data_IF_126198632472
#
_entry.id   IF_126198632472
#
_cell.length_a   1.000
_cell.length_b   1.000
_cell.length_c   1.000
_cell.angle_alpha   90.00
_cell.angle_beta   90.00
_cell.angle_gamma   90.00
#
_symmetry.space_group_name_H-M   'P 1'
#
loop_
_entity.id
_entity.type
_entity.pdbx_description
1 polymer ?
#
# COMPACT_ATOMS: atom_id res chain seq x y z
N UNK A 1 0.45 18.11 1.90
CA UNK A 1 1.26 18.69 1.17
C UNK A 1 0.55 18.96 -0.14
N UNK A 2 0.73 20.23 -0.81
CA UNK A 2 0.25 21.22 -1.88
C UNK A 2 1.57 21.08 -2.68
N UNK A 3 1.13 21.02 -3.98
CA UNK A 3 1.77 21.34 -4.95
C UNK A 3 1.77 22.85 -5.74
N UNK A 4 2.14 23.78 -5.58
CA UNK A 4 2.20 24.71 -6.31
C UNK A 4 3.42 25.29 -8.01
N UNK A 5 2.00 25.16 -8.81
CA UNK A 5 2.80 25.46 -10.13
C UNK A 5 2.93 26.53 -10.56
N UNK A 6 3.71 27.82 -10.52
CA UNK A 6 3.52 29.21 -11.21
C UNK A 6 4.45 29.43 -12.19
N UNK A 7 3.43 29.66 -13.35
CA UNK A 7 4.27 30.23 -14.61
C UNK A 7 5.41 28.87 -15.04
N UNK A 8 5.28 27.89 -14.37
CA UNK A 8 5.97 26.29 -15.32
C UNK A 8 5.43 25.79 -16.67
N UNK A 9 6.35 25.64 -17.43
CA UNK A 9 6.52 24.81 -18.81
C UNK A 9 7.24 23.53 -18.73
N UNK A 10 6.27 22.38 -18.90
CA UNK A 10 6.46 20.84 -18.84
C UNK A 10 6.68 20.94 -20.49
N UNK A 11 7.64 20.23 -21.17
CA UNK A 11 7.42 20.04 -22.51
C UNK A 11 8.10 18.79 -23.06
N UNK A 12 7.75 17.85 -23.89
CA UNK A 12 8.60 16.69 -24.62
C UNK A 12 8.75 15.88 -23.29
N UNK A 13 8.11 15.31 -22.30
CA UNK A 13 7.87 14.54 -21.61
C UNK A 13 6.67 12.85 -21.60
N UNK A 14 6.75 11.26 -20.96
CA UNK A 14 6.43 11.03 -21.31
C UNK A 14 5.10 11.35 -19.98
N UNK A 15 4.97 11.76 -18.98
CA UNK A 15 3.85 12.18 -18.27
C UNK A 15 4.65 13.29 -17.58
N UNK A 16 3.67 14.75 -17.66
CA UNK A 16 3.98 15.96 -17.34
C UNK A 16 3.66 16.03 -15.32
N UNK A 17 2.81 15.75 -14.97
CA UNK A 17 2.88 15.60 -13.37
C UNK A 17 2.07 14.41 -13.33
N UNK A 18 3.08 14.13 -12.13
CA UNK A 18 2.81 12.66 -11.60
C UNK A 18 2.27 12.83 -9.77
N UNK A 19 1.04 12.71 -9.27
CA UNK A 19 0.92 13.13 -8.10
C UNK A 19 -0.11 11.88 -7.26
N UNK A 20 0.38 11.62 -6.12
CA UNK A 20 -1.03 10.83 -5.45
C UNK A 20 -2.12 11.70 -5.62
N UNK A 21 -3.37 10.70 -5.79
CA UNK A 21 -4.96 11.49 -5.71
C UNK A 21 -5.19 12.02 -4.90
N UNK A 22 -4.60 12.20 -3.02
CA UNK A 22 -5.22 12.89 -2.43
C UNK A 22 -4.29 14.33 -2.44
N UNK A 23 -3.34 14.31 -3.02
CA UNK A 23 -2.54 15.57 -3.45
C UNK A 23 -3.27 17.11 -4.41
N UNK A 24 -2.74 18.04 -3.16
CA UNK A 24 -3.68 19.20 -3.72
C UNK A 24 -3.10 19.98 -4.83
N UNK A 25 -2.63 20.14 -6.01
CA UNK A 25 -2.28 20.98 -6.95
C UNK A 25 -2.95 22.01 -7.26
N UNK A 26 -1.98 23.13 -7.30
CA UNK A 26 -2.32 24.61 -7.82
C UNK A 26 -1.70 25.31 -8.81
N UNK A 27 -2.15 25.44 -10.15
CA UNK A 27 -1.69 25.54 -10.93
C UNK A 27 -2.01 26.81 -11.36
N UNK A 28 -0.64 27.53 -11.83
CA UNK A 28 -1.43 29.04 -12.52
C UNK A 28 -0.16 29.81 -13.88
N UNK A 29 -0.30 29.71 -14.91
CA UNK A 29 0.22 30.01 -15.84
C UNK A 29 1.39 28.72 -16.47
N UNK A 30 0.59 27.77 -15.91
CA UNK A 30 1.28 25.91 -16.08
C UNK A 30 1.16 25.69 -17.72
N UNK A 31 1.92 25.20 -18.64
CA UNK A 31 1.92 25.11 -19.68
C UNK A 31 2.73 23.57 -19.86
N UNK A 32 1.60 22.28 -20.10
CA UNK A 32 2.22 21.49 -20.31
C UNK A 32 2.10 20.81 -21.60
N UNK A 33 3.23 20.76 -23.00
CA UNK A 33 2.73 20.25 -24.24
C UNK A 33 3.81 18.77 -24.88
N UNK A 34 3.40 18.28 -25.81
CA UNK A 34 4.26 17.47 -26.31
C UNK A 34 4.64 15.98 -25.14
N UNK A 35 3.26 16.33 -24.18
CA UNK A 35 3.21 14.88 -23.45
C UNK A 35 2.35 13.52 -23.53
N UNK A 36 2.74 12.76 -23.22
CA UNK A 36 1.97 11.32 -23.30
C UNK A 36 0.69 11.46 -22.74
N UNK A 37 0.84 12.15 -21.18
CA UNK A 37 0.03 12.01 -19.95
C UNK A 37 0.30 13.38 -19.62
N UNK A 38 -0.95 14.86 -19.85
CA UNK A 38 0.02 16.01 -18.66
C UNK A 38 -0.12 15.90 -17.47
N UNK A 39 -1.74 15.35 -16.68
CA UNK A 39 -1.37 15.21 -15.36
C UNK A 39 -2.14 13.49 -15.31
N UNK A 40 -0.92 12.64 -14.18
CA UNK A 40 -1.44 11.23 -13.95
C UNK A 40 -1.27 11.47 -12.55
N UNK A 41 -2.64 10.71 -11.88
CA UNK A 41 -3.12 10.84 -10.86
C UNK A 41 -2.73 9.62 -10.13
N UNK A 42 -2.11 8.95 -9.48
CA UNK A 42 -1.66 7.53 -9.30
C UNK A 42 -2.48 7.62 -7.93
N UNK A 43 -2.80 6.74 -7.85
CA UNK A 43 -3.46 5.60 -7.11
C UNK A 43 -2.46 5.38 -6.29
N UNK A 44 -2.63 5.83 -4.82
CA UNK A 44 -2.02 5.14 -3.77
C UNK A 44 -1.52 3.80 -3.69
N UNK A 45 -0.10 3.07 -3.80
CA UNK A 45 -0.16 1.73 -3.77
C UNK A 45 -1.34 1.02 -3.01
N UNK A 46 -1.94 -0.15 -3.64
CA UNK A 46 -3.05 -0.44 -2.32
C UNK A 46 -1.82 -1.42 -1.64
N UNK A 47 -2.80 -1.55 -0.45
CA UNK A 47 -2.25 -1.78 0.50
C UNK A 47 -1.50 -3.40 0.84
N UNK A 48 -1.79 -4.15 -0.48
CA UNK A 48 -1.36 -5.55 -0.21
C UNK A 48 -0.44 -4.80 -1.63
N UNK A 49 -0.15 -4.29 -2.62
CA UNK A 49 1.29 -3.51 -2.58
C UNK A 49 2.28 -3.33 -2.08
N UNK A 50 1.89 -2.52 -1.11
CA UNK A 50 2.47 -1.68 -0.22
C UNK A 50 2.95 -2.99 0.97
N UNK A 51 2.67 -4.20 1.21
CA UNK A 51 2.89 -5.19 2.25
C UNK A 51 3.37 -6.37 0.71
N UNK A 52 3.71 -6.28 -0.30
CA UNK A 52 4.91 -7.17 -1.20
C UNK A 52 3.75 -8.33 -1.24
N UNK A 53 2.22 -8.07 -1.19
CA UNK A 53 1.54 -9.01 -1.83
C UNK A 53 1.33 -9.29 -2.84
N UNK A 54 0.71 -9.99 -3.78
CA UNK A 54 0.36 -10.11 -5.01
C UNK A 54 -1.18 -9.24 -4.88
N UNK A 55 -1.25 -8.48 -6.25
CA UNK A 55 -2.58 -7.65 -6.52
C UNK A 55 -3.98 -8.27 -6.13
N UNK A 56 -4.26 -9.74 -6.99
CA UNK A 56 -4.62 -11.04 -6.78
C UNK A 56 -4.95 -11.53 -5.17
N UNK A 57 -4.56 -11.00 -4.15
CA UNK A 57 -4.48 -11.72 -2.96
C UNK A 57 -5.80 -11.60 -2.20
N UNK A 58 -6.33 -12.89 -2.05
CA UNK A 58 -7.85 -12.31 -1.17
C UNK A 58 -7.79 -11.67 -0.24
N UNK A 59 -8.54 -10.78 0.41
CA UNK A 59 -8.74 -10.33 1.33
C UNK A 59 -8.88 -10.43 2.06
N UNK A 60 -9.95 -12.11 2.32
CA UNK A 60 -10.26 -12.76 3.95
C UNK A 60 -9.25 -13.25 4.14
N UNK A 61 -8.17 -13.40 3.77
CA UNK A 61 -6.57 -14.10 4.07
C UNK A 61 -6.35 -13.23 4.59
N UNK A 62 -5.66 -11.59 3.89
CA UNK A 62 -5.19 -10.59 4.79
C UNK A 62 -5.95 -10.28 6.38
N UNK A 63 -7.38 -10.39 6.45
CA UNK A 63 -7.98 -10.29 7.84
C UNK A 63 -7.62 -10.95 8.45
N UNK A 64 -7.82 -12.14 8.42
CA UNK A 64 -7.25 -13.23 8.74
C UNK A 64 -5.82 -13.83 9.47
N UNK A 65 -4.97 -12.94 8.61
CA UNK A 65 -3.58 -13.20 9.08
C UNK A 65 -3.70 -11.87 10.06
N UNK A 66 -4.05 -10.61 9.60
CA UNK A 66 -4.25 -9.62 11.10
C UNK A 66 -4.77 -10.32 12.12
N UNK A 67 -5.94 -10.70 12.26
CA UNK A 67 -6.57 -11.22 13.20
C UNK A 67 -5.90 -12.28 14.16
N UNK A 68 -5.04 -13.06 13.60
CA UNK A 68 -4.01 -13.92 13.97
C UNK A 68 -2.86 -13.24 15.01
N UNK A 69 -2.19 -11.70 14.30
CA UNK A 69 -1.52 -11.32 14.76
C UNK A 69 -1.87 -10.63 16.15
N UNK A 70 -3.48 -9.63 15.76
CA UNK A 70 -3.76 -9.52 17.14
C UNK A 70 -4.29 -10.27 18.10
N UNK A 71 -4.80 -11.21 18.01
CA UNK A 71 -5.17 -12.12 19.02
C UNK A 71 -3.43 -12.90 19.96
N UNK A 72 -2.65 -12.23 19.03
CA UNK A 72 -1.10 -12.97 19.32
C UNK A 72 -0.28 -11.40 20.09
N UNK A 73 -1.05 -10.86 19.89
CA UNK A 73 -0.07 -9.35 20.56
C UNK A 73 0.57 -9.59 21.66
N UNK A 74 -0.20 -9.94 22.99
CA UNK A 74 1.27 -10.54 23.88
C UNK A 74 2.46 -11.60 23.48
N UNK A 75 2.53 -11.83 22.28
CA UNK A 75 3.70 -12.71 22.26
C UNK A 75 5.02 -12.07 21.60
N UNK A 76 5.86 -12.40 21.65
CA UNK A 76 7.40 -12.19 21.14
C UNK A 76 6.97 -11.69 19.93
N UNK A 77 7.78 -10.85 19.03
CA UNK A 77 7.53 -11.06 17.60
C UNK A 77 7.86 -11.59 17.28
N UNK A 78 8.76 -12.83 17.36
CA UNK A 78 9.05 -14.03 16.63
C UNK A 78 7.90 -15.29 17.05
N UNK A 79 7.58 -15.65 18.10
CA UNK A 79 6.54 -16.44 18.07
C UNK A 79 5.31 -16.00 16.97
N UNK A 80 5.19 -14.79 17.54
CA UNK A 80 3.99 -14.19 16.60
C UNK A 80 3.99 -14.47 14.68
N UNK A 81 5.23 -14.29 13.94
CA UNK A 81 5.78 -14.36 12.93
C UNK A 81 4.92 -16.19 12.71
N UNK A 82 5.60 -16.82 13.81
CA UNK A 82 5.17 -18.10 13.45
C UNK A 82 3.63 -18.79 13.85
N UNK A 83 2.68 -18.25 14.38
CA UNK A 83 1.54 -17.93 14.42
C UNK A 83 0.88 -17.59 12.72
N UNK A 84 1.12 -16.91 11.77
CA UNK A 84 1.30 -16.31 10.69
C UNK A 84 1.03 -17.29 9.68
N UNK A 85 1.88 -18.35 10.10
CA UNK A 85 2.33 -19.72 9.20
C UNK A 85 0.86 -20.35 9.11
N UNK A 86 0.33 -20.48 10.13
CA UNK A 86 -0.89 -20.95 9.86
C UNK A 86 -2.22 -20.84 9.36
N UNK A 87 -1.86 -19.14 8.78
CA UNK A 87 -2.95 -18.38 8.18
C UNK A 87 -2.97 -19.03 6.47
N UNK A 88 -4.60 -18.99 6.33
CA UNK A 88 -4.39 -19.13 4.94
C UNK A 88 -3.59 -17.96 4.21
N UNK A 89 -3.21 -16.94 4.65
CA UNK A 89 -2.55 -16.14 3.11
C UNK A 89 -0.91 -16.35 3.30
N UNK A 90 -0.27 -17.28 4.50
CA UNK A 90 0.88 -17.87 3.75
C UNK A 90 0.55 -18.88 2.85
N UNK A 91 -0.29 -19.93 3.27
CA UNK A 91 -0.45 -20.54 2.34
C UNK A 91 -1.05 -20.58 0.86
N UNK A 92 -1.88 -19.50 0.86
CA UNK A 92 -1.51 -18.76 -0.47
C UNK A 92 -0.86 -18.41 -1.04
N UNK A 93 0.15 -17.72 -0.48
CA UNK A 93 1.40 -16.82 -1.37
C UNK A 93 2.38 -18.32 -1.44
N UNK A 94 2.08 -19.42 -0.67
CA UNK A 94 3.04 -20.74 -0.77
C UNK A 94 4.32 -20.43 -0.43
N UNK A 95 5.05 -21.94 -1.24
CA UNK A 95 6.67 -21.49 -0.65
C UNK A 95 7.62 -20.87 -0.62
N UNK A 96 7.07 -20.17 -2.23
CA UNK A 96 7.42 -18.84 -2.37
C UNK A 96 8.03 -17.45 -1.48
N UNK A 97 7.03 -17.43 -0.28
CA UNK A 97 6.85 -16.43 0.63
C UNK A 97 7.59 -15.87 1.43
N UNK A 98 8.76 -15.36 1.64
CA UNK A 98 9.60 -15.12 2.31
C UNK A 98 8.69 -14.63 4.00
N UNK A 99 8.30 -15.65 4.90
CA UNK A 99 7.49 -15.28 5.95
C UNK A 99 8.51 -14.37 7.13
N UNK A 100 9.44 -14.33 7.09
CA UNK A 100 10.15 -13.48 7.89
C UNK A 100 9.70 -11.84 7.91
N UNK A 101 9.98 -11.89 6.03
CA UNK A 101 9.78 -10.31 5.52
C UNK A 101 8.70 -9.96 5.53
N UNK A 102 7.41 -11.03 5.33
CA UNK A 102 6.21 -10.89 5.16
C UNK A 102 5.78 -10.56 6.72
N UNK A 103 5.73 -11.48 7.46
CA UNK A 103 5.57 -11.08 8.85
C UNK A 103 6.14 -9.77 9.49
N UNK A 104 7.67 -9.28 9.19
CA UNK A 104 7.49 -7.91 9.90
C UNK A 104 7.39 -6.79 8.81
N UNK A 105 6.52 -6.99 7.94
CA UNK A 105 5.41 -5.94 7.32
C UNK A 105 5.01 -6.35 7.46
N UNK A 106 3.67 -7.37 7.88
CA UNK A 106 2.47 -7.59 8.86
C UNK A 106 2.76 -6.92 10.40
N UNK A 107 3.64 -7.11 10.84
CA UNK A 107 3.38 -6.06 12.49
C UNK A 107 3.64 -5.26 12.17
N UNK A 108 4.94 -4.68 11.06
CA UNK A 108 5.06 -3.24 10.90
C UNK A 108 3.68 -2.41 10.71
N UNK A 109 2.95 -3.30 9.81
CA UNK A 109 1.71 -2.53 9.40
C UNK A 109 0.32 -2.45 10.68
N UNK A 110 0.43 -3.60 11.58
CA UNK A 110 -0.38 -3.21 12.56
C UNK A 110 0.31 -2.40 13.56
N UNK A 111 1.08 -1.84 14.08
CA UNK A 111 2.06 -0.89 14.75
C UNK A 111 1.97 0.40 13.95
N UNK A 112 1.40 0.42 12.90
CA UNK A 112 0.84 1.56 11.89
C UNK A 112 -0.35 1.81 11.97
N UNK A 113 -1.30 0.97 12.89
CA UNK A 113 -2.34 0.96 12.85
C UNK A 113 -3.57 1.08 11.30
N UNK A 114 -2.76 0.16 10.36
CA UNK A 114 -3.22 0.21 9.03
C UNK A 114 -3.76 -1.26 9.20
N UNK A 115 -4.29 -2.04 10.29
CA UNK A 115 -4.95 -2.61 10.19
C UNK A 115 -6.17 -1.95 10.31
N UNK A 116 -6.70 -1.35 11.44
CA UNK A 116 -8.03 -0.65 11.89
C UNK A 116 -8.37 -0.14 10.22
N UNK A 117 -8.16 0.72 9.78
CA UNK A 117 -8.18 1.23 8.40
C UNK A 117 -8.40 0.55 7.34
N UNK A 118 -7.35 -0.68 7.22
CA UNK A 118 -7.58 -1.86 5.98
C UNK A 118 -9.33 -2.87 6.53
N UNK A 119 -9.42 -3.35 7.13
CA UNK A 119 -10.42 -3.74 8.04
C UNK A 119 -11.87 -2.77 7.97
N UNK A 120 -11.54 -1.65 7.92
CA UNK A 120 -13.10 -0.95 7.58
C UNK A 120 -13.03 -0.41 6.09
N UNK A 121 -12.22 -0.42 5.17
CA UNK A 121 -12.26 -0.31 3.68
C UNK A 121 -12.45 -1.61 3.66
N UNK A 122 -12.44 -2.48 3.87
CA UNK A 122 -12.64 -4.09 3.01
C UNK A 122 -13.85 -4.75 3.58
N UNK A 123 -14.95 -3.39 4.66
CA UNK A 123 -15.93 -4.25 5.81
C UNK A 123 -17.10 -3.04 4.28
N UNK A 124 -16.28 -2.04 4.30
CA UNK A 124 -17.40 -1.06 3.64
C UNK A 124 -17.70 -1.58 2.02
#
# INVERSE_FOLDING_TARGET
MAINLKNVRIDNCGTGISAPKDTHINADGLEITNTKNAIELRDPPSLLQTLGLPANTPPTYLIEALKILEGAEKLESSARIEKLRESNLIKWLGATADLASLGGMLLSAQAQGLVSTTVERFLR
#
